data_IF_317410360993
#
_entry.id   IF_317410360993
#
_cell.length_a   1.000
_cell.length_b   1.000
_cell.length_c   1.000
_cell.angle_alpha   90.00
_cell.angle_beta   90.00
_cell.angle_gamma   90.00
#
_symmetry.space_group_name_H-M   'P 1'
#
loop_
_entity.id
_entity.type
_entity.pdbx_description
1 polymer ?
#
# COMPACT_ATOMS: atom_id res chain seq x y z
N UNK A 1 -7.93 -33.49 10.83
CA UNK A 1 -6.85 -34.04 10.03
C UNK A 1 -6.13 -33.76 10.66
N UNK A 2 -5.05 -34.43 10.69
CA UNK A 2 -2.96 -33.89 11.28
C UNK A 2 -2.47 -34.54 10.06
N UNK A 3 -1.78 -33.24 9.80
CA UNK A 3 -0.54 -33.31 8.67
C UNK A 3 0.58 -34.03 9.26
N UNK A 4 1.23 -34.78 8.97
CA UNK A 4 2.95 -35.36 9.37
C UNK A 4 3.73 -34.17 9.95
N UNK A 5 4.93 -34.24 10.57
CA UNK A 5 5.77 -33.68 10.59
C UNK A 5 6.30 -33.22 9.17
N UNK A 6 7.19 -34.49 8.16
CA UNK A 6 7.73 -34.56 7.69
C UNK A 6 7.01 -33.78 5.98
N UNK A 7 5.77 -33.91 6.21
CA UNK A 7 5.30 -32.59 4.83
C UNK A 7 4.94 -31.36 5.39
N UNK A 8 5.02 -30.61 6.67
CA UNK A 8 4.88 -29.24 7.08
C UNK A 8 5.54 -28.28 6.15
N UNK A 9 6.65 -29.05 5.20
CA UNK A 9 7.23 -27.73 4.55
C UNK A 9 6.07 -27.81 3.04
N UNK A 10 6.29 -29.18 2.53
CA UNK A 10 5.30 -29.00 1.73
C UNK A 10 3.56 -28.84 1.71
N UNK A 11 3.29 -28.68 2.60
CA UNK A 11 2.15 -28.09 3.14
C UNK A 11 2.34 -26.66 2.97
N UNK A 12 3.52 -25.76 3.44
CA UNK A 12 3.44 -24.53 3.25
C UNK A 12 3.45 -24.10 1.70
N UNK A 13 3.93 -24.48 0.88
CA UNK A 13 4.41 -24.29 -0.71
C UNK A 13 2.57 -24.81 -1.49
N UNK A 14 2.43 -25.41 -0.95
CA UNK A 14 0.91 -25.53 -0.97
C UNK A 14 -0.16 -24.62 -0.97
N UNK A 15 -0.43 -24.09 0.28
CA UNK A 15 -1.05 -23.01 0.82
C UNK A 15 -0.50 -22.42 -0.34
N UNK A 16 0.27 -21.58 -0.30
CA UNK A 16 0.75 -20.60 -1.24
C UNK A 16 -0.10 -20.73 -2.47
N UNK A 17 0.46 -22.16 -3.37
CA UNK A 17 0.16 -22.29 -4.77
C UNK A 17 -1.93 -22.65 -4.48
N UNK A 18 -2.21 -23.09 -3.65
CA UNK A 18 -3.70 -23.20 -3.55
C UNK A 18 -4.42 -21.78 -3.27
N UNK A 19 -3.66 -21.12 -3.15
CA UNK A 19 -4.54 -19.64 -2.72
C UNK A 19 -4.04 -18.69 -3.61
N UNK A 20 -3.34 -19.37 -4.60
CA UNK A 20 -2.84 -18.04 -5.50
C UNK A 20 -3.94 -18.22 -6.67
N UNK A 21 -5.18 -17.93 -6.31
CA UNK A 21 -6.39 -17.92 -7.35
C UNK A 21 -7.20 -16.47 -7.37
N UNK A 22 -6.54 -15.50 -6.81
CA UNK A 22 -7.32 -14.06 -7.72
C UNK A 22 -6.96 -13.70 -9.07
N UNK A 23 -8.05 -12.78 -9.38
CA UNK A 23 -8.21 -12.46 -11.00
C UNK A 23 -8.33 -11.12 -11.17
N UNK A 24 -8.40 -10.77 -12.36
CA UNK A 24 -8.81 -9.34 -12.84
C UNK A 24 -7.29 -8.78 -13.29
N UNK A 25 -7.29 -7.69 -13.84
CA UNK A 25 -6.18 -6.79 -13.60
C UNK A 25 -4.81 -6.67 -12.58
N UNK A 26 -3.77 -7.14 -13.18
CA UNK A 26 -2.87 -6.79 -11.79
C UNK A 26 -3.02 -5.67 -10.79
N UNK A 27 -2.63 -5.56 -10.23
CA UNK A 27 -1.71 -4.36 -9.24
C UNK A 27 -0.57 -3.14 -10.22
N UNK A 28 -0.79 -2.33 -9.76
CA UNK A 28 0.50 -1.55 -10.42
C UNK A 28 1.40 -1.73 -9.89
N UNK A 29 3.10 -1.85 -10.09
CA UNK A 29 4.23 -1.96 -9.55
C UNK A 29 4.16 -1.65 -8.07
N UNK A 30 4.09 0.01 -8.23
CA UNK A 30 3.56 1.11 -7.47
C UNK A 30 2.85 0.34 -5.79
N UNK A 31 1.63 -0.36 -6.21
CA UNK A 31 0.52 -0.75 -5.64
C UNK A 31 0.97 -2.12 -5.09
N UNK A 32 1.59 -2.96 -5.03
CA UNK A 32 2.51 -4.29 -5.13
C UNK A 32 3.58 -3.74 -4.32
N UNK A 33 4.36 -2.72 -4.48
CA UNK A 33 5.25 -2.22 -3.73
C UNK A 33 4.80 -1.84 -2.22
N UNK A 34 3.86 -1.22 -2.19
CA UNK A 34 2.66 -0.92 -1.09
C UNK A 34 2.49 -2.03 -0.61
N UNK A 35 1.72 -3.10 -0.96
CA UNK A 35 1.73 -4.48 -0.45
C UNK A 35 2.37 -4.64 0.36
N UNK A 36 3.68 -5.22 -0.49
CA UNK A 36 4.89 -5.92 0.12
C UNK A 36 5.44 -4.71 1.32
N UNK A 37 5.42 -3.56 0.96
CA UNK A 37 5.71 -2.78 2.39
C UNK A 37 5.42 -3.06 3.69
N UNK A 38 3.85 -3.34 3.77
CA UNK A 38 2.93 -3.11 4.75
C UNK A 38 2.91 -4.81 5.37
N UNK A 39 3.66 -5.79 4.58
CA UNK A 39 3.72 -6.91 4.56
C UNK A 39 4.74 -7.11 5.13
N UNK A 40 5.95 -7.00 4.88
CA UNK A 40 7.27 -6.50 5.95
C UNK A 40 7.00 -5.90 7.33
N UNK A 41 6.17 -4.92 7.28
CA UNK A 41 6.15 -3.97 8.56
C UNK A 41 5.29 -5.40 9.02
N UNK A 42 4.13 -5.95 9.09
CA UNK A 42 3.64 -6.62 10.01
C UNK A 42 4.68 -7.89 10.39
N UNK A 43 5.37 -8.74 9.61
CA UNK A 43 6.07 -9.59 9.46
C UNK A 43 7.52 -9.02 10.36
N UNK A 44 7.59 -8.18 10.24
CA UNK A 44 8.95 -7.27 11.75
C UNK A 44 8.37 -7.55 12.64
N UNK A 45 7.54 -7.24 13.57
CA UNK A 45 7.06 -7.17 14.46
C UNK A 45 6.93 -8.16 15.36
N UNK A 46 7.52 -9.43 14.94
CA UNK A 46 7.85 -10.67 15.79
C UNK A 46 7.22 -11.54 16.39
N UNK A 47 5.51 -11.36 16.13
CA UNK A 47 4.21 -11.78 16.43
C UNK A 47 3.51 -12.95 15.06
N UNK A 48 4.32 -13.26 14.31
CA UNK A 48 4.18 -13.61 13.12
C UNK A 48 5.13 -15.49 12.95
N UNK A 49 6.07 -15.95 14.04
CA UNK A 49 7.31 -16.49 13.80
C UNK A 49 7.36 -17.10 12.20
N UNK A 50 7.55 -15.61 11.38
CA UNK A 50 8.63 -16.45 9.93
C UNK A 50 9.85 -16.07 10.87
N UNK A 51 10.73 -17.04 9.79
CA UNK A 51 12.18 -16.80 10.16
C UNK A 51 13.14 -15.17 9.30
N UNK A 52 14.00 -15.43 10.05
CA UNK A 52 14.79 -14.13 9.73
C UNK A 52 15.52 -14.10 8.25
N UNK A 53 15.56 -15.20 7.62
CA UNK A 53 16.00 -15.53 6.23
C UNK A 53 14.64 -14.50 5.75
N UNK A 54 13.56 -15.44 6.14
CA UNK A 54 12.16 -14.66 4.93
C UNK A 54 12.20 -13.59 4.93
N UNK A 55 11.91 -12.42 6.62
CA UNK A 55 12.34 -11.20 6.44
C UNK A 55 13.02 -10.67 5.50
N UNK A 56 14.13 -10.91 5.70
CA UNK A 56 15.61 -10.24 4.82
C UNK A 56 15.11 -10.42 3.29
N UNK A 57 14.66 -11.47 3.10
CA UNK A 57 14.84 -12.07 1.28
C UNK A 57 13.32 -10.96 0.81
N UNK A 58 12.42 -10.37 1.68
CA UNK A 58 10.86 -9.82 1.61
C UNK A 58 11.72 -8.63 1.24
N UNK A 59 12.95 -8.19 2.49
CA UNK A 59 13.06 -6.74 2.04
C UNK A 59 14.30 -6.59 1.08
N UNK A 60 15.04 -7.68 0.78
CA UNK A 60 15.93 -7.44 -0.12
C UNK A 60 15.13 -7.45 -1.32
N UNK A 61 14.15 -8.24 -1.72
CA UNK A 61 12.87 -7.99 -3.00
C UNK A 61 12.17 -6.95 -2.97
N UNK A 62 12.11 -5.68 -1.80
CA UNK A 62 11.37 -4.81 -1.37
C UNK A 62 12.49 -3.63 -1.85
N UNK A 63 14.10 -3.48 -1.52
CA UNK A 63 15.01 -3.08 -1.99
C UNK A 63 15.55 -2.60 -3.27
N UNK A 64 15.68 -3.96 -3.74
CA UNK A 64 16.65 -4.42 -4.69
C UNK A 64 17.91 -4.30 -4.62
N UNK A 65 18.48 -4.64 -5.59
CA UNK A 65 20.35 -4.53 -5.36
C UNK A 65 20.93 -3.19 -5.46
N UNK A 66 21.11 -2.30 -4.10
CA UNK A 66 21.74 -1.34 -3.47
C UNK A 66 22.53 -0.65 -4.61
N UNK A 67 23.08 -1.02 -5.44
CA UNK A 67 24.50 -0.89 -6.33
C UNK A 67 24.07 0.72 -7.08
N UNK A 68 22.87 0.54 -8.06
CA UNK A 68 22.12 1.26 -8.83
C UNK A 68 21.39 2.34 -7.97
N UNK A 69 21.48 3.55 -7.88
CA UNK A 69 20.90 4.64 -7.67
C UNK A 69 19.17 4.59 -8.03
N UNK A 70 18.50 3.53 -8.30
CA UNK A 70 17.39 3.26 -8.61
C UNK A 70 16.94 2.15 -7.97
N UNK A 71 15.77 2.38 -7.14
CA UNK A 71 14.98 1.40 -6.22
C UNK A 71 14.72 0.15 -7.12
N UNK A 72 15.12 -1.16 -7.28
CA UNK A 72 15.11 -1.71 -8.07
C UNK A 72 14.23 -3.45 -7.16
N UNK A 73 13.16 -2.64 -7.27
CA UNK A 73 12.44 -3.62 -6.48
C UNK A 73 11.74 -4.60 -7.62
N UNK A 74 11.62 -6.23 -7.08
CA UNK A 74 11.22 -7.00 -7.97
C UNK A 74 9.82 -7.68 -7.00
N UNK A 75 8.42 -6.75 -7.90
CA UNK A 75 7.87 -7.62 -7.24
C UNK A 75 6.55 -8.22 -8.13
N UNK A 76 5.96 -9.35 -7.20
CA UNK A 76 5.40 -10.12 -7.59
C UNK A 76 3.57 -9.63 -8.83
N UNK A 77 3.20 -10.29 -9.56
CA UNK A 77 2.08 -9.95 -10.12
C UNK A 77 0.67 -10.95 -9.51
N UNK A 78 0.61 -9.31 -8.83
CA UNK A 78 -0.97 -9.92 -8.18
C UNK A 78 -2.58 -9.49 -8.53
N UNK A 79 -3.07 -10.02 -8.88
CA UNK A 79 -4.34 -9.84 -9.36
C UNK A 79 -4.85 -8.67 -8.18
N UNK A 80 -5.57 -7.50 -9.00
CA UNK A 80 -6.56 -6.79 -8.05
C UNK A 80 -7.85 -7.70 -7.12
N UNK A 81 -8.15 -8.36 -7.79
CA UNK A 81 -9.58 -9.20 -7.27
C UNK A 81 -8.87 -10.56 -6.56
N UNK A 82 -10.15 -10.91 -5.89
CA UNK A 82 -9.80 -12.57 -5.13
C UNK A 82 -9.78 -12.42 -3.40
N UNK A 83 -9.71 -11.07 -3.31
CA UNK A 83 -9.77 -10.78 -1.42
C UNK A 83 -11.51 -10.80 -0.67
N UNK A 84 -12.01 -11.51 0.18
CA UNK A 84 -13.20 -10.86 0.89
C UNK A 84 -13.05 -9.82 1.70
N UNK A 85 -12.03 -9.41 2.24
CA UNK A 85 -11.86 -8.55 3.05
C UNK A 85 -12.24 -8.65 4.82
N UNK A 86 -12.46 -10.34 4.92
CA UNK A 86 -13.15 -10.43 5.82
C UNK A 86 -12.25 -11.55 7.17
N UNK A 87 -10.69 -11.31 6.83
CA UNK A 87 -9.86 -11.32 7.74
C UNK A 87 -8.65 -11.88 7.32
N UNK A 88 -8.58 -11.95 5.57
CA UNK A 88 -7.20 -12.64 5.39
C UNK A 88 -7.31 -11.95 3.90
N UNK A 89 -6.33 -11.33 3.48
CA UNK A 89 -6.19 -10.70 1.81
C UNK A 89 -5.41 -12.31 1.30
N UNK A 90 -5.60 -13.29 1.22
CA UNK A 90 -5.32 -14.71 1.00
C UNK A 90 -4.80 -14.90 -0.22
N UNK A 91 -6.08 -14.29 -0.99
CA UNK A 91 -5.16 -14.51 -2.77
C UNK A 91 -4.29 -13.58 -3.17
N UNK A 92 -4.57 -12.43 -2.71
CA UNK A 92 -3.45 -11.05 -2.98
C UNK A 92 -2.24 -11.61 -2.56
N UNK A 93 -2.25 -11.70 -1.29
CA UNK A 93 -0.99 -12.07 -0.37
C UNK A 93 -0.39 -13.33 -0.76
N UNK A 94 -1.06 -14.53 -1.40
CA UNK A 94 -0.82 -15.51 -2.23
C UNK A 94 -0.14 -15.61 -3.45
N UNK A 95 -0.39 -14.31 -4.04
CA UNK A 95 0.19 -13.88 -5.67
C UNK A 95 1.24 -13.61 -5.05
N UNK A 96 1.74 -12.18 -3.73
CA UNK A 96 2.61 -12.03 -3.59
C UNK A 96 3.77 -13.01 -3.10
N UNK A 97 3.31 -14.39 -2.61
CA UNK A 97 4.60 -14.53 -2.05
C UNK A 97 4.79 -15.59 -3.23
N UNK A 98 3.98 -16.17 -4.10
CA UNK A 98 4.41 -16.73 -5.29
C UNK A 98 5.52 -16.29 -6.04
N UNK A 99 5.33 -15.09 -6.36
CA UNK A 99 6.81 -14.85 -6.88
C UNK A 99 8.13 -14.91 -6.35
N UNK A 100 8.05 -14.15 -5.33
CA UNK A 100 8.64 -14.61 -4.22
C UNK A 100 9.55 -16.09 -3.96
N UNK A 101 8.84 -17.05 -4.12
CA UNK A 101 8.89 -18.17 -4.23
C UNK A 101 9.51 -18.81 -5.73
N UNK A 102 9.96 -17.81 -6.47
CA UNK A 102 10.40 -17.81 -8.28
C UNK A 102 8.75 -18.75 -8.83
N UNK A 103 7.62 -18.87 -8.72
CA UNK A 103 6.64 -19.04 -9.62
C UNK A 103 5.76 -17.69 -10.01
N UNK A 104 5.10 -17.71 -11.18
CA UNK A 104 4.51 -16.90 -11.59
C UNK A 104 5.45 -16.27 -12.39
N UNK A 105 4.96 -14.66 -12.62
CA UNK A 105 5.54 -13.40 -13.30
C UNK A 105 5.96 -12.03 -12.21
N UNK A 106 6.87 -11.87 -12.39
CA UNK A 106 7.26 -10.56 -11.40
C UNK A 106 7.35 -9.48 -12.05
N UNK A 107 7.34 -8.24 -11.80
CA UNK A 107 8.17 -7.38 -12.43
C UNK A 107 9.24 -6.84 -12.12
N UNK A 108 10.42 -6.15 -12.37
CA UNK A 108 11.52 -5.09 -12.09
C UNK A 108 11.89 -4.07 -13.10
N UNK A 109 12.15 -2.69 -13.01
CA UNK A 109 12.85 -1.92 -13.24
C UNK A 109 13.95 -2.64 -14.73
N UNK A 110 14.49 -3.68 -13.98
CA UNK A 110 15.74 -4.54 -14.81
C UNK A 110 15.47 -5.43 -16.32
N UNK A 111 13.60 -6.08 -15.82
CA UNK A 111 13.16 -6.92 -16.36
C UNK A 111 11.89 -6.82 -17.27
N UNK A 112 11.10 -5.83 -17.05
CA UNK A 112 10.01 -5.41 -17.36
C UNK A 112 9.28 -6.90 -16.35
N UNK A 113 7.83 -6.96 -16.98
CA UNK A 113 7.52 -8.44 -16.75
C UNK A 113 8.07 -9.67 -17.13
N UNK A 114 8.55 -10.34 -16.68
CA UNK A 114 9.10 -12.02 -16.91
C UNK A 114 8.66 -12.77 -16.23
N UNK A 115 8.63 -14.18 -15.87
CA UNK A 115 9.11 -15.00 -15.19
C UNK A 115 10.02 -15.23 -13.94
N UNK A 116 9.27 -15.27 -12.69
CA UNK A 116 9.42 -14.68 -11.31
C UNK A 116 11.32 -15.22 -11.04
N UNK A 117 11.81 -16.91 -11.47
CA UNK A 117 12.98 -17.02 -11.48
C UNK A 117 13.51 -16.08 -12.07
N UNK A 118 13.68 -15.69 -13.21
CA UNK A 118 14.49 -14.81 -14.22
C UNK A 118 15.01 -13.42 -13.47
N UNK A 119 13.34 -13.21 -12.80
CA UNK A 119 13.44 -11.80 -12.14
C UNK A 119 14.92 -11.52 -10.92
N UNK A 120 14.06 -12.72 -10.62
CA UNK A 120 15.12 -13.10 -9.18
C UNK A 120 16.75 -13.26 -9.11
N UNK A 121 16.88 -14.01 -10.06
CA UNK A 121 18.15 -14.31 -10.54
C UNK A 121 18.70 -13.04 -11.09
N UNK A 122 18.13 -12.01 -11.86
CA UNK A 122 18.63 -10.77 -12.58
C UNK A 122 19.17 -9.64 -11.69
N UNK A 123 18.30 -9.82 -10.51
CA UNK A 123 18.75 -9.11 -9.24
C UNK A 123 19.63 -9.89 -8.11
N UNK A 124 20.38 -11.12 -8.47
CA UNK A 124 21.09 -11.93 -7.54
C UNK A 124 20.38 -12.40 -5.95
N UNK A 125 19.05 -12.78 -6.06
CA UNK A 125 18.04 -13.15 -5.52
C UNK A 125 17.78 -14.27 -5.41
N UNK A 126 17.49 -15.15 -4.53
CA UNK A 126 17.24 -16.70 -4.59
C UNK A 126 16.08 -16.92 -4.52
N UNK A 127 15.21 -17.43 -4.93
CA UNK A 127 13.70 -18.05 -4.67
C UNK A 127 13.53 -18.50 -2.95
N UNK A 128 12.15 -18.18 -2.64
CA UNK A 128 12.26 -18.02 -0.68
C UNK A 128 12.01 -19.71 -0.74
N UNK A 129 12.68 -20.00 0.72
CA UNK A 129 12.78 -21.40 1.11
C UNK A 129 11.59 -21.30 2.21
N UNK A 130 10.32 -21.99 2.29
CA UNK A 130 9.67 -22.02 3.30
C UNK A 130 9.67 -23.42 4.43
N UNK A 131 9.78 -23.00 5.54
CA UNK A 131 9.60 -23.62 6.90
C UNK A 131 7.97 -23.86 7.68
N UNK A 132 7.99 -24.60 8.96
CA UNK A 132 6.60 -24.71 9.10
C UNK A 132 6.20 -23.04 9.60
N UNK A 133 4.97 -22.71 9.17
CA UNK A 133 4.19 -21.47 9.68
C UNK A 133 4.58 -20.52 8.10
N UNK A 134 5.58 -20.78 7.83
CA UNK A 134 5.93 -19.24 7.30
C UNK A 134 4.70 -19.07 5.65
N UNK A 135 3.92 -20.62 5.35
CA UNK A 135 3.48 -19.96 4.18
C UNK A 135 1.99 -19.56 4.62
N UNK A 136 1.47 -19.85 5.61
CA UNK A 136 0.04 -18.97 6.43
C UNK A 136 0.87 -17.40 7.04
N UNK A 137 1.91 -17.67 7.35
CA UNK A 137 2.51 -16.27 8.13
C UNK A 137 2.56 -15.41 6.39
N UNK A 138 2.48 -15.64 5.37
CA UNK A 138 2.46 -15.02 4.20
C UNK A 138 1.62 -14.13 3.81
N UNK A 139 0.57 -15.42 3.75
CA UNK A 139 -0.71 -14.75 3.36
C UNK A 139 -1.62 -14.35 3.76
N UNK A 140 -1.54 -14.41 4.96
CA UNK A 140 -2.67 -14.28 6.38
C UNK A 140 -2.34 -12.85 7.04
N UNK A 141 -3.48 -11.93 6.08
CA UNK A 141 -3.47 -10.52 6.90
C UNK A 141 -4.00 -9.52 5.63
N UNK A 142 -4.24 -8.29 6.29
CA UNK A 142 -5.02 -7.46 5.39
C UNK A 142 -4.58 -6.39 4.85
N UNK A 143 -3.33 -6.44 4.43
CA UNK A 143 -2.60 -5.61 3.80
C UNK A 143 -2.90 -5.02 2.22
N UNK A 144 -3.84 -5.54 1.98
CA UNK A 144 -4.15 -5.07 0.38
C UNK A 144 -5.27 -4.20 0.50
N UNK A 145 -6.76 -4.51 1.46
CA UNK A 145 -7.27 -4.09 1.78
C UNK A 145 -6.64 -2.55 2.76
N UNK A 146 -5.44 -2.65 3.52
CA UNK A 146 -4.61 -1.64 4.16
C UNK A 146 -4.50 -0.92 3.54
N UNK A 147 -3.46 -1.28 2.07
CA UNK A 147 -2.54 -0.48 1.19
C UNK A 147 -3.65 0.51 0.31
N UNK A 148 -4.77 0.05 -0.25
CA UNK A 148 -5.79 0.77 -0.62
C UNK A 148 -6.93 1.70 -0.13
N UNK A 149 -6.72 1.16 1.25
CA UNK A 149 -7.41 2.40 1.91
C UNK A 149 -6.25 3.59 2.67
N UNK A 150 -5.14 3.31 2.52
CA UNK A 150 -4.10 4.08 2.82
C UNK A 150 -3.85 5.27 1.50
N UNK A 151 -3.80 4.87 0.30
CA UNK A 151 -3.80 5.61 -1.08
C UNK A 151 -5.07 6.30 -1.03
N UNK A 152 -6.50 5.95 -0.25
CA UNK A 152 -7.88 6.33 -0.23
C UNK A 152 -7.79 8.01 0.56
N UNK A 153 -7.41 7.55 1.48
CA UNK A 153 -7.19 8.29 2.78
C UNK A 153 -5.89 9.82 2.56
N UNK A 154 -4.63 9.36 1.51
CA UNK A 154 -4.07 10.49 1.34
C UNK A 154 -4.83 11.14 -0.20
N UNK A 155 -5.05 10.54 -0.86
CA UNK A 155 -6.09 10.89 -2.15
C UNK A 155 -7.30 11.70 -1.63
N UNK A 156 -7.91 11.16 -0.89
CA UNK A 156 -8.93 11.93 0.01
C UNK A 156 -8.28 13.68 0.44
N UNK A 157 -7.22 13.46 1.18
CA UNK A 157 -6.74 14.58 2.03
C UNK A 157 -6.40 15.48 1.12
N UNK A 158 -5.50 14.97 0.04
CA UNK A 158 -5.38 16.14 -1.23
C UNK A 158 -6.81 16.46 -1.78
N UNK A 159 -7.30 16.09 -2.28
CA UNK A 159 -8.57 16.38 -2.66
C UNK A 159 -9.61 17.63 -1.90
N UNK A 160 -9.36 17.36 -0.54
CA UNK A 160 -10.18 18.36 0.33
C UNK A 160 -9.29 19.88 0.55
N UNK A 161 -8.17 19.28 0.58
CA UNK A 161 -6.93 20.52 0.05
C UNK A 161 -7.69 21.27 -1.01
N UNK A 162 -7.40 20.77 -1.90
CA UNK A 162 -7.78 21.48 -3.67
C UNK A 162 -9.55 22.02 -3.57
N UNK A 163 -10.25 21.34 -2.91
CA UNK A 163 -11.55 21.66 -2.74
C UNK A 163 -11.63 23.13 -2.02
N UNK A 164 -10.74 23.46 -0.78
CA UNK A 164 -10.51 24.62 -0.06
C UNK A 164 -10.27 25.67 -1.17
N UNK A 165 -9.60 25.13 -1.80
CA UNK A 165 -8.97 26.38 -2.48
C UNK A 165 -9.56 27.08 -3.96
N UNK A 166 -10.65 25.95 -4.58
CA UNK A 166 -11.69 26.02 -5.55
C UNK A 166 -12.71 26.95 -4.71
N UNK A 167 -13.33 26.22 -3.59
CA UNK A 167 -14.06 26.91 -2.68
C UNK A 167 -13.78 28.55 -2.70
N UNK A 168 -12.66 29.01 -2.52
CA UNK A 168 -11.79 30.37 -2.00
C UNK A 168 -12.17 31.56 -3.58
N UNK A 169 -11.65 30.79 -4.70
CA UNK A 169 -11.83 31.51 -5.60
C UNK A 169 -13.33 31.31 -5.99
N UNK A 170 -14.46 30.37 -5.66
CA UNK A 170 -15.47 30.51 -6.49
C UNK A 170 -16.51 31.79 -5.45
N UNK A 171 -16.12 31.57 -4.28
CA UNK A 171 -16.52 32.72 -3.21
C UNK A 171 -16.12 34.25 -3.60
N UNK A 172 -14.80 33.87 -3.94
CA UNK A 172 -14.31 35.61 -4.59
C UNK A 172 -14.78 36.20 -6.03
N UNK A 173 -15.02 35.20 -6.70
CA UNK A 173 -15.96 35.41 -8.06
C UNK A 173 -17.51 35.75 -8.19
N UNK A 174 -17.71 35.07 -7.20
CA UNK A 174 -19.69 35.16 -6.78
C UNK A 174 -19.44 36.61 -5.56
N UNK A 175 -18.26 37.14 -5.04
CA UNK A 175 -18.59 37.69 -4.50
C UNK A 175 -19.68 37.59 -3.02
N UNK A 176 -18.90 36.76 -2.67
CA UNK A 176 -20.03 35.99 -1.23
C UNK A 176 -18.99 36.67 -0.11
N UNK A 177 -19.83 36.29 1.25
CA UNK A 177 -19.16 36.68 2.55
C UNK A 177 -17.91 36.28 3.04
N UNK A 178 -16.69 36.53 3.64
CA UNK A 178 -15.73 35.98 3.96
C UNK A 178 -16.12 35.36 6.07
N UNK A 179 -16.98 36.77 5.93
CA UNK A 179 -17.53 36.46 7.72
C UNK A 179 -18.06 35.54 8.39
N UNK A 180 -18.37 34.16 7.25
CA UNK A 180 -18.73 33.00 7.46
C UNK A 180 -17.83 31.89 8.03
N UNK A 181 -16.39 32.74 7.68
CA UNK A 181 -15.06 31.88 7.83
C UNK A 181 -14.18 32.73 9.63
N UNK A 182 -14.94 33.59 9.86
CA UNK A 182 -14.71 34.00 10.94
C UNK A 182 -14.14 32.56 12.25
N UNK A 183 -13.30 33.40 12.97
CA UNK A 183 -12.38 32.17 14.00
C UNK A 183 -13.80 32.46 15.15
N UNK A 184 -14.18 33.07 15.68
CA UNK A 184 -15.00 33.11 17.02
C UNK A 184 -16.22 32.84 15.98
N UNK A 185 -16.82 32.45 15.17
CA UNK A 185 -18.18 31.89 14.52
C UNK A 185 -17.55 30.37 14.44
N UNK A 186 -16.41 30.16 14.19
CA UNK A 186 -15.90 28.17 14.02
C UNK A 186 -16.13 27.84 15.74
N UNK A 187 -15.88 29.13 16.77
CA UNK A 187 -15.57 28.48 17.90
C UNK A 187 -16.75 28.17 18.86
N UNK A 188 -17.38 29.02 18.48
CA UNK A 188 -19.09 28.38 18.65
C UNK A 188 -19.57 27.32 18.56
N UNK A 189 -19.13 26.63 17.45
CA UNK A 189 -19.05 24.95 17.04
C UNK A 189 -17.69 24.36 16.56
N UNK A 190 -16.68 23.93 17.71
CA UNK A 190 -15.80 23.87 17.56
C UNK A 190 -15.41 22.26 16.93
N UNK A 191 -16.07 21.95 15.76
CA UNK A 191 -15.21 20.56 14.82
C UNK A 191 -14.28 21.31 14.10
N UNK A 192 -13.17 20.13 15.07
CA UNK A 192 -11.74 19.84 14.28
C UNK A 192 -11.49 20.67 12.60
N UNK A 193 -12.78 19.76 11.65
CA UNK A 193 -12.93 19.89 10.60
C UNK A 193 -13.21 21.31 10.40
N UNK A 194 -14.02 21.55 10.33
CA UNK A 194 -14.48 22.62 10.19
C UNK A 194 -13.26 23.85 10.83
N UNK A 195 -13.24 24.26 11.85
CA UNK A 195 -12.30 25.14 12.42
C UNK A 195 -11.00 25.09 11.21
N UNK A 196 -10.78 23.72 10.78
CA UNK A 196 -9.59 23.74 9.75
C UNK A 196 -9.58 24.09 8.58
N UNK A 197 -10.72 24.29 7.80
CA UNK A 197 -11.37 24.30 6.59
C UNK A 197 -11.54 25.95 6.91
N UNK A 198 -12.02 26.47 7.48
CA UNK A 198 -12.37 28.31 7.83
C UNK A 198 -10.79 28.77 8.13
N UNK A 199 -10.07 28.22 8.74
CA UNK A 199 -8.69 28.83 9.02
C UNK A 199 -8.29 28.88 7.45
N UNK A 200 -8.16 28.07 6.47
CA UNK A 200 -7.49 27.81 5.18
C UNK A 200 -8.44 28.73 4.19
N UNK A 201 -9.63 28.77 4.04
CA UNK A 201 -10.37 29.78 3.49
C UNK A 201 -9.99 31.00 3.85
N UNK A 202 -10.16 31.64 4.63
CA UNK A 202 -9.47 33.23 5.77
C UNK A 202 -7.97 32.92 5.26
N UNK A 203 -7.21 32.65 5.07
CA UNK A 203 -5.75 32.31 4.94
C UNK A 203 -5.58 32.65 3.29
N UNK A 204 -6.46 31.90 2.64
CA UNK A 204 -6.63 32.05 0.94
C UNK A 204 -7.18 33.45 0.44
N UNK A 205 -8.34 33.78 1.40
CA UNK A 205 -9.27 35.21 0.57
C UNK A 205 -8.43 36.53 1.26
N UNK A 206 -8.06 36.42 2.57
CA UNK A 206 -6.69 37.19 3.51
C UNK A 206 -5.63 37.43 2.91
N UNK A 207 -5.03 36.90 1.56
CA UNK A 207 -3.67 37.16 1.46
C UNK A 207 -2.92 38.19 1.66
N UNK A 208 -1.60 38.94 2.24
CA UNK A 208 -1.35 40.11 2.23
C UNK A 208 -0.77 40.56 0.81
N UNK A 209 -0.42 39.27 -0.32
CA UNK A 209 0.22 39.79 -1.41
C UNK A 209 -0.80 39.75 -2.39
N UNK A 210 -2.02 38.94 -2.34
CA UNK A 210 -3.08 39.28 -3.03
C UNK A 210 -4.46 39.04 -2.66
N UNK A 211 -4.42 40.41 -2.13
CA UNK A 211 -5.62 40.52 -1.47
C UNK A 211 -7.19 40.77 -1.81
N UNK A 212 -8.15 39.73 -1.96
CA UNK A 212 -9.63 39.52 -2.17
C UNK A 212 -10.31 40.83 -2.24
N UNK A 213 -11.13 40.76 -2.70
CA UNK A 213 -12.07 42.09 -2.75
C UNK A 213 -13.14 41.43 -2.01
N UNK A 214 -13.58 40.63 -1.43
CA UNK A 214 -14.51 40.02 -0.68
C UNK A 214 -13.83 40.20 0.53
N UNK A 215 -12.91 40.56 1.00
CA UNK A 215 -12.05 40.09 2.35
C UNK A 215 -12.20 41.57 3.23
#
# INVERSE_FOLDING_TARGET
>A
MFVPLARHRELQYNLIRSHAAGVGTPLSPEKTRMLLALRINVLAKGHSGISLNTLNTLIAAFNGHVEVNIPASCLSMVPEQGSVGASGDLAPLAHLALGLLGEGEMWSPKTGWENANKVLEAHDLKPLKLSAKEGIALINGTQLITSLGAEAVERAYIIALQADVVAALTLEVLKGTSRAFDSDVQLIRPHKGQIEVARRLRALLHSEMYPSQIA
#
